data_IF_037584957102
#
_entry.id   IF_037584957102
#
_cell.length_a   1.000
_cell.length_b   1.000
_cell.length_c   1.000
_cell.angle_alpha   90.00
_cell.angle_beta   90.00
_cell.angle_gamma   90.00
#
_symmetry.space_group_name_H-M   'P 1'
#
loop_
_entity.id
_entity.type
_entity.pdbx_description
1 polymer ?
#
# COMPACT_ATOMS: atom_id res chain seq x y z
N UNK A 1 -30.99 -54.34 22.19
CA UNK A 1 -32.11 -53.81 20.63
C UNK A 1 -32.44 -52.25 21.32
N UNK A 2 -31.74 -51.05 20.60
CA UNK A 2 -30.70 -50.78 20.47
C UNK A 2 -29.92 -49.30 21.10
N UNK A 3 -28.66 -49.27 21.55
CA UNK A 3 -27.94 -47.72 21.32
C UNK A 3 -28.32 -47.02 20.68
N UNK A 4 -29.07 -46.11 20.51
CA UNK A 4 -28.86 -44.87 19.75
C UNK A 4 -27.63 -43.84 20.18
N UNK A 5 -26.63 -43.99 19.02
CA UNK A 5 -25.64 -43.11 19.24
C UNK A 5 -25.88 -42.00 18.53
N UNK A 6 -25.95 -41.07 19.09
CA UNK A 6 -26.07 -39.73 18.21
C UNK A 6 -24.86 -39.03 17.79
N UNK A 7 -24.23 -39.27 17.05
CA UNK A 7 -23.16 -38.19 16.33
C UNK A 7 -23.44 -37.03 16.11
N UNK A 8 -21.80 -36.35 17.50
CA UNK A 8 -22.35 -34.28 16.89
C UNK A 8 -21.12 -34.48 16.08
N UNK A 9 -21.99 -34.05 14.63
CA UNK A 9 -21.46 -33.63 13.96
C UNK A 9 -20.72 -32.38 14.50
N UNK A 10 -19.40 -32.28 14.22
CA UNK A 10 -18.74 -31.06 14.27
C UNK A 10 -18.23 -30.64 12.96
N UNK A 11 -18.75 -29.40 12.85
CA UNK A 11 -18.74 -28.27 12.00
C UNK A 11 -17.52 -27.72 11.70
N UNK A 12 -16.25 -28.09 11.47
CA UNK A 12 -14.75 -27.66 11.35
C UNK A 12 -15.05 -26.57 10.72
N UNK A 13 -15.04 -25.35 11.38
CA UNK A 13 -14.96 -23.68 11.05
C UNK A 13 -14.25 -23.88 9.69
N UNK A 14 -15.09 -22.90 8.54
CA UNK A 14 -14.26 -21.85 7.77
C UNK A 14 -13.04 -21.81 7.66
N UNK A 15 -11.84 -22.17 7.44
CA UNK A 15 -10.69 -21.16 7.17
C UNK A 15 -11.03 -19.65 6.71
N UNK A 16 -11.68 -18.99 7.56
CA UNK A 16 -11.31 -17.37 6.84
C UNK A 16 -10.07 -17.15 6.57
N UNK A 17 -9.97 -16.81 5.06
CA UNK A 17 -8.84 -16.28 3.95
C UNK A 17 -8.09 -15.09 5.13
N UNK A 18 -6.97 -15.20 5.43
CA UNK A 18 -6.32 -14.45 6.78
C UNK A 18 -6.60 -13.05 5.46
N UNK A 19 -7.06 -11.57 6.00
CA UNK A 19 -7.18 -10.65 5.39
C UNK A 19 -6.01 -9.84 5.51
N UNK A 20 -5.21 -10.50 3.54
CA UNK A 20 -3.84 -9.96 3.45
C UNK A 20 -3.96 -8.37 3.02
N UNK A 21 -4.41 -7.28 3.79
CA UNK A 21 -4.63 -6.20 4.01
C UNK A 21 -5.26 -5.18 2.98
N UNK A 22 -7.12 -4.75 3.08
CA UNK A 22 -7.72 -4.21 2.09
C UNK A 22 -7.08 -3.06 1.38
N UNK A 23 -6.24 -2.46 1.54
CA UNK A 23 -4.85 -1.54 1.01
C UNK A 23 -3.59 -1.70 1.12
N UNK A 24 -2.39 -1.44 0.43
CA UNK A 24 -1.38 -1.68 0.59
C UNK A 24 -0.23 -1.00 0.03
N UNK A 25 0.76 -0.18 0.48
CA UNK A 25 1.56 0.78 0.34
C UNK A 25 2.89 -0.39 0.30
N UNK A 26 3.08 -0.88 -1.19
CA UNK A 26 4.69 -1.55 -0.95
C UNK A 26 5.66 -0.06 -1.86
N UNK A 27 6.49 -0.51 -1.40
CA UNK A 27 7.82 0.88 -2.33
C UNK A 27 8.97 0.35 -2.72
N UNK A 28 9.77 0.68 -3.52
CA UNK A 28 10.60 0.46 -4.34
C UNK A 28 11.43 1.33 -4.17
N UNK A 29 12.98 1.58 -3.51
CA UNK A 29 14.21 2.40 -3.81
C UNK A 29 15.05 2.42 -5.32
N UNK A 30 15.02 1.45 -5.87
CA UNK A 30 16.41 1.00 -6.87
C UNK A 30 16.07 0.94 -8.62
N UNK A 31 15.06 1.51 -9.03
CA UNK A 31 14.27 1.28 -9.98
C UNK A 31 14.18 2.38 -11.14
N UNK A 32 14.66 2.94 -12.24
CA UNK A 32 14.61 3.45 -12.97
C UNK A 32 12.87 3.42 -14.18
N UNK A 33 12.04 2.28 -13.34
CA UNK A 33 10.67 1.74 -14.86
C UNK A 33 9.71 1.63 -12.93
N UNK A 34 8.78 1.69 -13.46
CA UNK A 34 7.07 1.90 -12.91
C UNK A 34 7.09 0.43 -12.59
N UNK A 35 7.63 -0.42 -12.05
CA UNK A 35 6.95 -1.87 -11.89
C UNK A 35 7.81 -1.99 -10.67
N UNK A 36 7.05 -3.51 -10.50
CA UNK A 36 8.01 -4.16 -9.57
C UNK A 36 9.32 -4.79 -9.80
N UNK A 37 10.47 -5.15 -9.01
CA UNK A 37 12.17 -5.30 -10.10
C UNK A 37 11.53 -6.69 -9.42
N UNK A 38 12.20 -7.82 -10.57
CA UNK A 38 12.19 -9.33 -10.22
C UNK A 38 13.54 -9.34 -8.84
N UNK A 39 12.85 -10.58 -8.00
CA UNK A 39 13.53 -10.95 -6.91
C UNK A 39 13.64 -10.26 -5.83
N UNK A 40 12.78 -9.04 -5.73
CA UNK A 40 12.67 -7.28 -4.80
C UNK A 40 11.65 -8.11 -3.89
N UNK A 41 12.40 -7.62 -2.60
CA UNK A 41 11.76 -7.69 -1.53
C UNK A 41 10.73 -5.87 -1.40
N UNK A 42 9.34 -5.92 -0.74
CA UNK A 42 8.61 -5.06 -0.74
C UNK A 42 8.35 -4.77 0.99
N UNK A 43 8.20 -3.91 1.61
CA UNK A 43 7.74 -3.78 2.93
C UNK A 43 6.20 -3.61 2.77
N UNK A 44 6.12 -4.78 2.77
CA UNK A 44 3.89 -4.76 3.05
C UNK A 44 3.71 -4.76 4.34
N UNK A 45 4.09 -4.77 5.65
CA UNK A 45 3.55 -3.70 6.34
C UNK A 45 2.81 -2.32 6.60
N UNK A 46 2.49 -1.75 5.47
CA UNK A 46 2.44 -0.91 5.20
C UNK A 46 0.75 -0.99 4.85
N UNK A 47 0.03 -1.49 5.44
CA UNK A 47 -1.59 -1.97 4.43
C UNK A 47 -2.42 -1.65 5.89
N UNK A 48 -3.74 -1.52 5.81
CA UNK A 48 -4.70 -1.77 6.43
C UNK A 48 -6.46 -2.54 6.17
N UNK A 49 -6.70 -2.07 7.23
CA UNK A 49 -8.51 -2.10 6.73
C UNK A 49 -9.25 -1.59 5.76
N UNK A 50 -10.23 -1.83 5.24
CA UNK A 50 -10.83 -1.01 3.76
C UNK A 50 -11.34 0.40 4.76
N UNK A 51 -10.97 1.54 4.33
CA UNK A 51 -11.42 2.57 4.57
C UNK A 51 -10.82 3.24 5.48
N UNK A 52 -9.28 2.95 5.99
CA UNK A 52 -9.20 2.93 7.00
C UNK A 52 -7.93 3.15 6.78
N UNK A 53 -7.40 4.96 7.65
CA UNK A 53 -6.41 5.27 6.84
C UNK A 53 -4.79 5.30 7.82
N UNK A 54 -4.00 5.22 7.53
CA UNK A 54 -2.62 5.45 7.96
C UNK A 54 -1.67 6.69 7.98
N UNK A 55 -1.71 7.22 9.18
CA UNK A 55 -1.41 8.56 9.52
C UNK A 55 0.07 9.01 9.00
N UNK A 56 0.83 7.86 9.17
CA UNK A 56 1.81 7.85 8.79
C UNK A 56 2.96 6.81 8.50
N UNK A 57 3.35 6.28 7.57
CA UNK A 57 4.71 5.04 7.60
C UNK A 57 5.90 6.11 7.22
N UNK A 58 7.24 5.15 7.51
CA UNK A 58 8.38 5.52 6.76
C UNK A 58 8.36 4.79 5.80
N UNK A 59 8.38 6.06 4.77
CA UNK A 59 8.74 5.74 3.26
C UNK A 59 10.61 5.28 2.59
N UNK A 60 10.63 4.40 2.02
CA UNK A 60 12.33 3.40 1.57
C UNK A 60 12.83 4.85 0.98
N UNK A 61 14.14 4.78 1.17
CA UNK A 61 15.27 5.69 0.20
C UNK A 61 15.51 5.69 -0.90
N UNK A 62 15.10 6.57 -1.73
CA UNK A 62 15.56 6.60 -3.47
C UNK A 62 14.37 5.82 -4.00
N UNK A 63 12.69 6.32 -3.39
CA UNK A 63 11.66 6.13 -4.42
C UNK A 63 11.65 6.22 -5.11
N UNK A 64 11.43 5.07 -6.09
CA UNK A 64 11.18 5.53 -7.54
C UNK A 64 9.43 4.92 -8.14
N UNK A 65 9.00 4.13 -7.37
CA UNK A 65 7.43 3.29 -7.84
C UNK A 65 6.94 3.25 -6.27
N UNK A 66 5.63 3.23 -6.66
CA UNK A 66 5.31 2.57 -5.18
C UNK A 66 3.66 1.96 -5.75
N UNK A 67 3.15 0.71 -4.88
CA UNK A 67 2.22 -0.16 -5.18
C UNK A 67 1.05 0.38 -3.91
N UNK A 68 -0.16 0.91 -5.22
CA UNK A 68 -1.15 1.51 -3.83
C UNK A 68 -2.37 0.01 -4.13
N UNK A 69 -1.84 -0.84 -4.16
CA UNK A 69 -3.12 -2.05 -3.98
C UNK A 69 -4.32 -1.64 -3.26
N UNK A 70 -5.65 -1.93 -3.56
CA UNK A 70 -7.14 -1.72 -3.53
C UNK A 70 -7.26 -0.26 -2.78
N UNK A 71 -6.70 0.69 -3.76
CA UNK A 71 -6.68 1.96 -3.38
C UNK A 71 -8.69 2.55 -3.62
N UNK A 72 -9.31 2.71 -2.50
CA UNK A 72 -10.48 2.74 -1.88
C UNK A 72 -10.31 4.08 -2.73
N UNK A 73 -11.49 4.77 -3.54
CA UNK A 73 -12.13 5.44 -3.51
C UNK A 73 -12.78 6.71 -2.14
N UNK A 74 -11.86 7.72 -2.40
CA UNK A 74 -11.84 8.43 -1.16
C UNK A 74 -10.30 8.72 -0.75
N UNK A 75 -9.63 7.91 -1.04
CA UNK A 75 -8.72 7.71 -0.12
C UNK A 75 -7.38 8.59 -1.26
N UNK A 76 -6.61 8.87 0.20
CA UNK A 76 -5.25 9.50 -0.78
C UNK A 76 -3.88 9.55 -0.10
N UNK A 77 -3.15 9.43 -1.41
CA UNK A 77 -1.51 8.64 -0.34
C UNK A 77 -0.64 10.06 -0.90
N UNK A 78 -0.13 10.63 0.52
CA UNK A 78 0.58 11.60 0.42
C UNK A 78 2.03 10.86 0.95
N UNK A 79 2.88 11.84 0.16
CA UNK A 79 4.50 11.52 0.42
C UNK A 79 4.78 13.04 0.87
N UNK A 80 5.62 12.79 1.83
CA UNK A 80 6.54 14.11 2.58
C UNK A 80 8.02 13.87 2.94
N UNK A 81 8.75 14.75 2.39
CA UNK A 81 10.12 14.65 2.43
C UNK A 81 10.73 14.66 3.94
N UNK A 82 11.87 13.60 4.20
CA UNK A 82 12.71 13.28 5.29
C UNK A 82 13.02 14.69 6.46
N UNK A 83 12.54 16.02 5.88
CA UNK A 83 12.91 17.06 6.50
C UNK A 83 12.54 16.76 8.24
N UNK A 84 11.40 16.50 8.24
CA UNK A 84 10.96 16.27 9.77
C UNK A 84 10.41 14.77 9.75
N UNK A 85 10.03 14.21 11.14
CA UNK A 85 9.99 13.02 11.44
C UNK A 85 8.20 12.69 11.71
N UNK A 86 7.45 11.49 11.00
CA UNK A 86 6.13 11.38 11.19
C UNK A 86 5.61 11.93 10.40
N UNK A 87 5.39 12.10 9.50
CA UNK A 87 4.54 12.50 8.08
C UNK A 87 4.83 14.33 8.57
N UNK A 88 5.25 15.15 9.61
CA UNK A 88 5.70 16.80 9.13
C UNK A 88 6.41 17.12 8.57
N UNK A 89 7.05 16.78 7.44
CA UNK A 89 7.93 16.87 6.49
C UNK A 89 7.30 17.93 5.23
N UNK A 90 7.55 18.66 4.04
CA UNK A 90 7.32 18.66 3.24
C UNK A 90 6.60 18.15 2.11
N UNK A 91 4.88 18.38 2.29
CA UNK A 91 4.30 17.15 0.89
C UNK A 91 5.18 17.44 -0.26
N UNK A 92 5.63 16.37 -0.80
CA UNK A 92 6.29 16.40 -2.24
C UNK A 92 5.81 15.44 -3.24
N UNK A 93 4.21 14.95 -2.69
CA UNK A 93 3.19 14.44 -3.48
C UNK A 93 2.27 14.05 -2.95
N UNK A 94 1.11 14.15 -3.49
CA UNK A 94 -0.30 13.77 -3.14
C UNK A 94 -1.05 13.96 -4.22
N UNK A 95 -1.59 12.71 -4.24
CA UNK A 95 -2.56 11.90 -5.53
C UNK A 95 -3.73 11.48 -4.46
N UNK A 96 -5.30 11.26 -5.09
CA UNK A 96 -6.14 10.52 -5.14
C UNK A 96 -6.17 9.18 -6.24
N UNK A 97 -6.66 8.20 -6.22
CA UNK A 97 -6.69 7.68 -7.13
C UNK A 97 -6.95 7.67 -8.94
N UNK A 98 -8.29 8.93 -8.96
CA UNK A 98 -8.22 9.51 -10.10
C UNK A 98 -7.09 10.25 -10.68
N UNK A 99 -6.78 11.46 -10.07
CA UNK A 99 -5.85 12.31 -10.24
C UNK A 99 -4.24 11.49 -10.63
N UNK A 100 -4.32 10.75 -9.78
CA UNK A 100 -3.09 9.43 -10.42
C UNK A 100 -3.31 9.13 -11.70
N UNK A 101 -4.47 8.80 -12.10
CA UNK A 101 -4.61 8.12 -13.36
C UNK A 101 -5.02 9.44 -14.09
N UNK A 102 -5.32 10.55 -14.26
CA UNK A 102 -5.52 11.24 -15.15
C UNK A 102 -3.98 12.33 -15.75
N UNK A 103 -2.79 12.43 -14.40
CA UNK A 103 -1.88 12.48 -14.45
C UNK A 103 -0.81 11.73 -15.04
N UNK A 104 -1.75 10.70 -15.94
CA UNK A 104 -0.63 9.44 -15.95
C UNK A 104 0.54 9.07 -15.08
N UNK A 105 0.26 9.14 -14.13
CA UNK A 105 1.13 7.91 -13.24
C UNK A 105 1.00 6.96 -12.64
N UNK A 106 0.30 6.15 -12.92
CA UNK A 106 -0.15 5.00 -13.12
C UNK A 106 0.37 4.00 -14.14
N UNK A 107 1.25 2.92 -13.93
CA UNK A 107 1.49 2.27 -14.86
C UNK A 107 0.31 1.69 -15.59
N UNK A 108 0.88 1.01 -16.96
CA UNK A 108 -0.45 0.77 -18.06
C UNK A 108 -1.08 -0.29 -17.71
N UNK A 109 -1.07 -0.99 -16.70
CA UNK A 109 -2.45 -1.84 -16.05
C UNK A 109 -2.83 -1.65 -14.53
N UNK A 110 -1.96 -0.11 -14.35
CA UNK A 110 -2.92 0.38 -13.32
C UNK A 110 -2.40 -0.10 -11.79
N UNK A 111 -1.52 -0.29 -11.63
CA UNK A 111 -0.97 -1.31 -10.78
C UNK A 111 0.38 -0.59 -9.49
N UNK A 112 0.61 -0.17 -10.45
CA UNK A 112 1.66 0.78 -10.03
C UNK A 112 1.61 2.08 -9.99
N UNK A 113 1.84 3.36 -9.08
CA UNK A 113 2.15 4.58 -8.97
C UNK A 113 3.38 5.11 -9.35
N UNK A 114 3.96 5.47 -10.55
CA UNK A 114 5.47 6.20 -10.78
C UNK A 114 5.27 7.20 -9.50
N UNK A 115 6.88 7.19 -9.03
CA UNK A 115 7.14 8.29 -8.34
C UNK A 115 8.72 8.73 -9.08
N UNK A 116 8.36 8.65 -10.89
CA UNK A 116 9.81 9.62 -11.53
C UNK A 116 10.11 10.23 -11.24
N UNK A 117 9.25 11.51 -10.83
CA UNK A 117 9.54 12.75 -10.09
C UNK A 117 10.54 12.97 -8.93
N UNK A 118 10.53 11.99 -7.96
CA UNK A 118 11.12 11.92 -6.76
C UNK A 118 13.03 11.09 -6.88
N UNK A 119 13.09 10.78 -8.43
CA UNK A 119 14.42 10.21 -8.66
C UNK A 119 15.13 11.55 -8.79
N UNK A 120 16.44 11.21 -8.13
CA UNK A 120 17.49 11.77 -7.90
C UNK A 120 17.82 13.09 -6.29
N UNK A 121 16.06 12.62 -5.53
CA UNK A 121 16.09 12.85 -4.26
C UNK A 121 16.06 12.10 -3.47
N UNK A 122 17.29 11.97 -2.83
CA UNK A 122 17.79 10.67 -1.90
C UNK A 122 16.71 11.06 -0.78
N UNK A 123 16.11 9.83 0.24
CA UNK A 123 15.60 10.24 1.22
C UNK A 123 15.90 10.76 2.73
N UNK A 124 15.51 10.62 3.88
CA UNK A 124 14.18 9.67 4.24
C UNK A 124 13.37 9.64 3.53
N UNK A 125 12.31 9.07 3.40
CA UNK A 125 10.36 9.90 2.54
C UNK A 125 9.32 9.21 4.18
N UNK A 126 8.20 9.99 3.80
CA UNK A 126 7.49 9.37 4.94
C UNK A 126 5.84 9.43 3.85
N UNK A 127 5.03 8.42 4.07
CA UNK A 127 3.89 8.03 3.25
C UNK A 127 2.74 8.01 4.33
N UNK A 128 1.49 8.57 4.10
CA UNK A 128 0.20 8.83 4.86
C UNK A 128 -0.45 7.87 3.83
N UNK A 129 -1.25 7.40 3.92
CA UNK A 129 -2.73 6.98 3.44
C UNK A 129 -3.58 7.64 3.96
N UNK A 130 -4.71 8.20 3.73
CA UNK A 130 -5.62 9.06 4.39
C UNK A 130 -7.17 9.12 3.67
N UNK A 131 -7.76 8.63 4.40
CA UNK A 131 -9.55 8.61 3.62
C UNK A 131 -10.59 9.57 4.44
N UNK A 132 -11.09 9.93 3.59
CA UNK A 132 -12.08 10.84 4.12
C UNK A 132 -13.60 10.59 4.69
#
# INVERSE_FOLDING_TARGET
MHAFSTLSTITLALFGAQTANAWLLEFWGTQNSCTKPSGSAADSSAGGEPKQGNDCMMAYYDLEAMLVKDWDEGCTVKLYDGSSLECEGKVILEYSRQQAKDEEKLSKDGTYMCLTDLAGHPGPYYASYTCE
#
